data_IF_490595199275
#
_entry.id   IF_490595199275
#
_cell.length_a   1.000
_cell.length_b   1.000
_cell.length_c   1.000
_cell.angle_alpha   90.00
_cell.angle_beta   90.00
_cell.angle_gamma   90.00
#
_symmetry.space_group_name_H-M   'P 1'
#
loop_
_entity.id
_entity.type
_entity.pdbx_description
1 polymer ?
#
# COMPACT_ATOMS: atom_id res chain seq x y z
N UNK A 1 -17.99 -23.99 2.31
CA UNK A 1 -17.30 -23.83 0.90
C UNK A 1 -17.67 -22.45 0.69
N UNK A 2 -18.46 -21.85 1.55
CA UNK A 2 -18.45 -20.23 0.93
C UNK A 2 -17.60 -18.93 1.83
N UNK A 3 -17.41 -19.89 2.99
CA UNK A 3 -16.28 -18.58 3.92
C UNK A 3 -15.05 -18.34 3.65
N UNK A 4 -14.63 -19.77 2.95
CA UNK A 4 -13.43 -19.53 2.73
C UNK A 4 -12.51 -18.84 1.38
N UNK A 5 -13.89 -18.87 0.38
CA UNK A 5 -13.46 -17.58 -0.85
C UNK A 5 -13.99 -16.19 -0.54
N UNK A 6 -14.82 -15.98 0.46
CA UNK A 6 -14.64 -14.46 1.34
C UNK A 6 -13.65 -14.77 1.60
N UNK A 7 -12.78 -15.09 2.57
CA UNK A 7 -11.24 -14.77 2.98
C UNK A 7 -10.28 -14.53 1.97
N UNK A 8 -10.21 -15.39 1.04
CA UNK A 8 -9.19 -14.67 -0.15
C UNK A 8 -9.42 -14.00 -0.80
N UNK A 9 -10.73 -13.60 -0.99
CA UNK A 9 -10.95 -12.09 -1.94
C UNK A 9 -11.41 -11.09 -0.69
N UNK A 10 -10.84 -10.63 0.12
CA UNK A 10 -10.43 -9.77 0.81
C UNK A 10 -8.98 -9.66 1.08
N UNK A 11 -8.03 -10.96 1.15
CA UNK A 11 -6.82 -11.19 0.51
C UNK A 11 -6.28 -9.73 -0.19
N UNK A 12 -6.69 -10.63 -1.12
CA UNK A 12 -7.30 -9.42 -2.61
C UNK A 12 -6.70 -8.57 -2.88
N UNK A 13 -8.19 -7.75 -2.15
CA UNK A 13 -8.62 -6.47 -2.80
C UNK A 13 -7.93 -5.29 -1.77
N UNK A 14 -7.86 -6.02 -0.50
CA UNK A 14 -7.16 -5.25 0.56
C UNK A 14 -5.57 -4.93 0.35
N UNK A 15 -5.03 -5.72 -1.00
CA UNK A 15 -3.41 -5.70 -1.17
C UNK A 15 -3.51 -4.74 -2.15
N UNK A 16 -4.44 -5.03 -3.32
CA UNK A 16 -4.94 -3.66 -4.29
C UNK A 16 -4.90 -2.34 -3.85
N UNK A 17 -5.93 -2.30 -2.59
CA UNK A 17 -5.91 -1.18 -2.03
C UNK A 17 -4.76 -0.25 -1.19
N UNK A 18 -4.27 -1.21 -0.87
CA UNK A 18 -2.67 -0.48 -0.10
C UNK A 18 -1.87 -0.53 -0.98
N UNK A 19 -1.93 -1.37 -1.99
CA UNK A 19 -0.57 -0.96 -3.25
C UNK A 19 -0.85 0.43 -3.80
N UNK A 20 -2.50 0.67 -4.31
CA UNK A 20 -2.49 1.76 -5.12
C UNK A 20 -2.05 2.89 -3.94
N UNK A 21 -2.35 2.87 -2.96
CA UNK A 21 -2.06 3.90 -1.76
C UNK A 21 -0.50 4.38 -1.86
N UNK A 22 0.15 3.49 -1.64
CA UNK A 22 1.81 3.18 -1.94
C UNK A 22 2.25 3.78 -2.95
N UNK A 23 1.75 3.42 -4.18
CA UNK A 23 1.86 4.23 -5.29
C UNK A 23 1.83 5.45 -5.53
N UNK A 24 0.66 6.24 -4.56
CA UNK A 24 -0.11 7.44 -4.64
C UNK A 24 1.48 8.32 -3.51
N UNK A 25 2.06 7.50 -2.84
CA UNK A 25 2.70 7.88 -2.12
C UNK A 25 4.06 8.19 -2.59
N UNK A 26 4.26 7.28 -3.48
CA UNK A 26 5.80 7.42 -4.59
C UNK A 26 5.25 8.52 -5.73
N UNK A 27 4.41 8.48 -6.06
CA UNK A 27 3.96 10.04 -6.57
C UNK A 27 3.80 11.06 -6.01
N UNK A 28 3.49 11.28 -5.10
CA UNK A 28 3.85 12.27 -4.39
C UNK A 28 5.16 13.09 -3.81
N UNK A 29 5.85 11.56 -3.25
CA UNK A 29 6.94 11.85 -2.75
C UNK A 29 8.25 12.36 -4.10
N UNK A 30 7.63 12.04 -5.55
CA UNK A 30 8.40 11.80 -7.29
C UNK A 30 7.96 13.56 -6.89
N UNK A 31 6.86 14.38 -7.49
CA UNK A 31 6.30 15.27 -7.32
C UNK A 31 7.22 16.14 -6.33
N UNK A 32 7.38 15.82 -4.98
CA UNK A 32 7.92 16.98 -4.30
C UNK A 32 9.39 16.46 -4.41
N UNK A 33 9.70 15.85 -4.87
CA UNK A 33 11.31 15.63 -5.08
C UNK A 33 12.19 16.80 -6.03
N UNK A 34 10.97 16.59 -7.10
CA UNK A 34 11.11 17.82 -8.18
C UNK A 34 10.60 19.63 -8.07
N UNK A 35 10.25 19.78 -6.49
CA UNK A 35 9.30 20.76 -6.42
C UNK A 35 10.70 21.29 -5.49
N UNK A 36 11.77 20.73 -4.70
CA UNK A 36 12.67 20.56 -3.67
C UNK A 36 11.64 20.51 -2.22
N UNK A 37 10.76 20.13 -2.42
CA UNK A 37 10.40 20.26 -0.78
C UNK A 37 10.10 18.75 -0.03
N UNK A 38 11.40 18.68 1.05
CA UNK A 38 11.76 17.47 1.42
C UNK A 38 10.99 16.63 2.46
N UNK A 39 9.93 17.43 2.88
CA UNK A 39 8.94 17.18 4.04
C UNK A 39 8.30 16.39 3.17
N UNK A 40 6.96 16.98 2.20
CA UNK A 40 6.41 15.96 1.58
C UNK A 40 7.16 14.85 1.18
N UNK A 41 8.46 15.34 0.59
CA UNK A 41 8.80 13.91 -0.57
C UNK A 41 9.03 13.06 0.58
N UNK A 42 9.64 13.10 2.04
CA UNK A 42 9.85 11.99 3.26
C UNK A 42 8.27 11.39 3.83
N UNK A 43 7.74 12.34 3.92
CA UNK A 43 6.16 12.06 3.99
C UNK A 43 5.46 11.09 3.05
N UNK A 44 5.78 11.33 1.76
CA UNK A 44 5.25 10.23 0.40
C UNK A 44 6.31 9.12 0.67
N UNK A 45 7.36 9.13 1.13
CA UNK A 45 7.93 8.18 1.11
C UNK A 45 7.62 7.11 2.39
N UNK A 46 7.37 7.80 3.37
CA UNK A 46 6.79 6.79 4.84
C UNK A 46 5.15 6.51 4.72
N UNK A 47 4.66 7.29 3.54
CA UNK A 47 2.99 6.32 3.28
C UNK A 47 3.32 5.39 2.51
N UNK A 48 4.29 5.31 1.48
CA UNK A 48 4.61 4.41 0.37
C UNK A 48 5.34 3.11 1.37
N UNK A 49 6.37 2.95 2.02
CA UNK A 49 6.61 1.91 3.30
C UNK A 49 5.47 1.69 3.76
N UNK A 50 5.07 2.21 4.67
CA UNK A 50 3.95 1.67 5.54
C UNK A 50 2.72 0.80 5.22
N UNK A 51 2.04 1.17 4.03
CA UNK A 51 1.43 0.94 3.40
C UNK A 51 1.70 -0.41 2.40
N UNK A 52 2.96 -0.29 1.41
CA UNK A 52 3.79 -1.63 1.15
C UNK A 52 4.01 -2.60 2.34
N UNK A 53 4.51 -2.69 3.16
CA UNK A 53 4.85 -3.57 4.04
C UNK A 53 2.88 -4.24 4.52
N UNK A 54 2.30 -3.35 4.72
CA UNK A 54 0.48 -3.48 5.19
C UNK A 54 0.19 -4.78 4.03
N UNK A 55 0.33 -4.51 2.81
CA UNK A 55 -0.07 -5.13 1.91
C UNK A 55 0.70 -6.85 1.65
N UNK A 56 1.84 -6.61 1.41
CA UNK A 56 2.33 -7.95 2.17
C UNK A 56 2.13 -8.55 3.22
N UNK A 57 1.53 -8.41 4.79
CA UNK A 57 1.05 -8.40 5.48
C UNK A 57 -0.21 -8.93 5.43
N UNK A 58 -1.38 -8.33 4.27
CA UNK A 58 -2.73 -8.87 4.59
C UNK A 58 -2.45 -9.77 3.43
N UNK A 59 -1.48 -10.44 2.50
CA UNK A 59 -1.84 -11.41 1.67
C UNK A 59 -1.25 -12.37 2.65
N UNK A 60 -0.47 -12.45 3.08
CA UNK A 60 0.61 -13.53 4.18
C UNK A 60 -1.28 -13.64 5.70
N UNK A 61 -1.53 -13.25 5.55
CA UNK A 61 -2.93 -13.06 7.06
C UNK A 61 -4.08 -13.33 6.55
N UNK A 62 -4.52 -13.18 4.69
CA UNK A 62 -5.49 -14.04 4.24
C UNK A 62 -5.75 -14.81 3.33
N UNK A 63 -4.58 -15.32 2.82
CA UNK A 63 -4.02 -16.32 2.07
C UNK A 63 -3.44 -17.39 2.60
N UNK A 64 -4.77 -17.97 4.01
CA UNK A 64 -3.98 -19.30 4.66
C UNK A 64 -4.90 -20.18 4.93
#
# INVERSE_FOLDING_TARGET
METASNTSDKAFGLTIVLSAIATTGVGGMFIAGVTGDQVVAAGGFAVAIISASLAVSASHLYDS
#
